data_IF_388292214556
#
_entry.id   IF_388292214556
#
_cell.length_a   1.000
_cell.length_b   1.000
_cell.length_c   1.000
_cell.angle_alpha   90.00
_cell.angle_beta   90.00
_cell.angle_gamma   90.00
#
_symmetry.space_group_name_H-M   'P 1'
#
loop_
_entity.id
_entity.type
_entity.pdbx_description
1 polymer ?
#
# COMPACT_ATOMS: atom_id res chain seq x y z
N UNK A 1 -11.78 -22.59 -50.94
CA UNK A 1 -11.03 -22.36 -49.93
C UNK A 1 -11.68 -21.47 -48.63
N UNK A 2 -11.95 -22.08 -47.62
CA UNK A 2 -11.67 -21.62 -46.62
C UNK A 2 -11.06 -21.56 -45.56
N UNK A 3 -10.48 -19.65 -45.03
CA UNK A 3 -9.24 -19.43 -44.79
C UNK A 3 -9.81 -19.60 -43.11
N UNK A 4 -9.19 -20.21 -42.18
CA UNK A 4 -9.11 -20.16 -41.18
C UNK A 4 -8.50 -19.05 -40.42
N UNK A 5 -8.98 -17.88 -39.87
CA UNK A 5 -8.11 -17.62 -39.25
C UNK A 5 -7.78 -17.88 -37.68
N UNK A 6 -6.85 -17.65 -37.52
CA UNK A 6 -6.38 -18.56 -35.92
C UNK A 6 -6.21 -17.19 -35.13
N UNK A 7 -7.29 -16.85 -34.57
CA UNK A 7 -6.92 -16.06 -33.20
C UNK A 7 -6.25 -16.35 -32.21
N UNK A 8 -5.01 -16.19 -32.24
CA UNK A 8 -4.27 -16.01 -31.06
C UNK A 8 -4.82 -15.45 -29.95
N UNK A 9 -5.52 -16.15 -28.55
CA UNK A 9 -5.46 -15.80 -27.48
C UNK A 9 -3.96 -14.99 -26.48
N UNK A 10 -3.59 -13.97 -26.73
CA UNK A 10 -2.50 -13.89 -25.72
C UNK A 10 -2.68 -13.94 -24.61
N UNK A 11 -2.37 -15.12 -23.62
CA UNK A 11 -2.46 -15.23 -22.30
C UNK A 11 -1.87 -14.21 -21.34
N UNK A 12 -2.54 -13.02 -21.09
CA UNK A 12 -1.22 -11.88 -19.76
C UNK A 12 -0.80 -12.74 -18.83
N UNK A 13 -0.01 -13.20 -18.67
CA UNK A 13 0.98 -13.93 -17.50
C UNK A 13 0.57 -12.97 -16.28
N UNK A 14 -0.16 -13.33 -15.43
CA UNK A 14 -0.39 -12.87 -14.37
C UNK A 14 0.90 -12.35 -13.22
N UNK A 15 1.37 -10.93 -13.45
CA UNK A 15 2.07 -10.83 -12.36
C UNK A 15 2.03 -10.56 -11.20
N UNK A 16 2.41 -11.59 -10.66
CA UNK A 16 2.12 -11.56 -8.89
C UNK A 16 3.81 -11.75 -8.34
N UNK A 17 3.72 -10.93 -6.79
CA UNK A 17 4.81 -11.11 -6.29
C UNK A 17 4.62 -10.68 -4.89
N UNK A 18 5.63 -10.39 -3.72
CA UNK A 18 5.48 -10.05 -2.56
C UNK A 18 7.04 -10.09 -2.15
N UNK A 19 6.52 -9.47 -0.37
CA UNK A 19 7.76 -9.43 0.29
C UNK A 19 7.43 -9.21 1.56
N UNK A 20 8.07 -10.59 2.36
CA UNK A 20 8.08 -10.47 3.77
C UNK A 20 9.24 -10.36 4.34
N UNK A 21 10.26 -9.22 4.04
CA UNK A 21 11.08 -8.49 4.86
C UNK A 21 12.66 -9.32 5.39
N UNK A 22 12.04 -10.94 5.00
CA UNK A 22 12.69 -11.90 6.35
C UNK A 22 14.25 -11.94 5.75
N UNK A 23 14.65 -11.84 4.55
CA UNK A 23 16.23 -12.20 3.86
C UNK A 23 16.63 -10.37 3.90
N UNK A 24 16.05 -9.43 4.84
CA UNK A 24 16.33 -7.97 4.29
C UNK A 24 17.22 -7.55 5.86
N UNK A 25 17.68 -6.69 5.63
CA UNK A 25 18.62 -5.57 7.23
C UNK A 25 18.80 -4.35 6.65
N UNK A 26 18.77 -3.67 7.22
CA UNK A 26 19.17 -2.23 7.22
C UNK A 26 17.65 -1.54 6.29
N UNK A 27 18.77 -1.20 5.15
CA UNK A 27 17.17 -0.41 4.33
C UNK A 27 16.90 -1.17 3.47
N UNK A 28 15.52 -1.32 2.77
CA UNK A 28 14.83 -2.14 2.22
C UNK A 28 15.14 -2.21 1.05
N UNK A 29 16.19 -3.45 0.37
CA UNK A 29 16.35 -3.74 -0.84
C UNK A 29 15.03 -3.79 -1.81
N UNK A 30 15.40 -3.26 -3.17
CA UNK A 30 14.20 -3.45 -4.05
C UNK A 30 13.07 -2.66 -3.38
N UNK A 31 13.29 -1.52 -2.97
CA UNK A 31 12.33 -0.25 -2.33
C UNK A 31 12.66 0.85 -2.47
N UNK A 32 12.08 1.42 -2.96
CA UNK A 32 12.45 3.30 -2.58
C UNK A 32 11.77 4.03 -1.49
N UNK A 33 12.65 4.07 -0.84
CA UNK A 33 12.11 4.97 0.25
C UNK A 33 12.29 6.25 0.67
N UNK A 34 10.32 6.87 0.32
CA UNK A 34 10.72 8.58 0.68
C UNK A 34 9.70 8.97 0.90
N UNK A 35 9.48 10.35 0.85
CA UNK A 35 8.08 10.80 0.79
C UNK A 35 7.22 11.89 0.55
N UNK A 36 6.49 11.92 0.61
CA UNK A 36 5.41 13.04 0.16
C UNK A 36 5.48 14.39 0.80
N UNK A 37 5.88 15.79 0.33
CA UNK A 37 5.84 16.69 1.10
C UNK A 37 7.03 17.13 2.09
N UNK A 38 7.00 17.61 3.35
CA UNK A 38 8.38 17.79 4.49
C UNK A 38 8.56 16.93 5.08
N UNK A 39 9.85 16.78 5.64
CA UNK A 39 10.02 15.84 7.22
C UNK A 39 11.23 15.01 6.47
N UNK A 40 11.22 14.16 7.10
CA UNK A 40 12.53 12.91 7.41
C UNK A 40 11.60 11.47 7.40
N UNK A 41 11.21 10.73 6.27
CA UNK A 41 10.84 9.37 6.55
C UNK A 41 11.55 8.14 6.83
N UNK A 42 12.07 7.96 7.72
CA UNK A 42 12.99 6.75 7.93
C UNK A 42 12.24 5.62 8.08
N UNK A 43 12.78 4.48 7.08
CA UNK A 43 12.71 3.28 6.58
C UNK A 43 13.62 2.42 7.03
N UNK A 44 13.52 1.02 7.81
CA UNK A 44 14.13 0.16 8.10
C UNK A 44 13.67 -1.61 8.54
N UNK A 45 14.69 -1.99 8.09
CA UNK A 45 14.68 -3.77 8.61
C UNK A 45 15.03 -4.16 9.79
N UNK A 46 13.52 -4.14 10.32
CA UNK A 46 14.11 -4.60 12.28
C UNK A 46 13.65 -5.94 12.53
N UNK A 47 13.80 -6.60 13.67
CA UNK A 47 13.27 -7.52 13.97
C UNK A 47 12.15 -7.44 14.93
N UNK A 48 11.05 -8.14 14.68
CA UNK A 48 9.90 -8.29 15.53
C UNK A 48 9.30 -9.77 15.40
N UNK A 49 9.13 -9.85 17.00
CA UNK A 49 8.81 -11.27 17.44
C UNK A 49 7.28 -11.30 17.56
N UNK A 50 6.93 -10.81 17.48
CA UNK A 50 5.25 -10.49 16.79
C UNK A 50 4.87 -10.27 14.95
N UNK A 51 5.94 -10.46 14.50
CA UNK A 51 5.94 -10.53 13.61
C UNK A 51 5.03 -11.70 12.61
N UNK A 52 4.04 -11.33 11.54
CA UNK A 52 3.20 -12.66 10.99
C UNK A 52 4.08 -13.22 10.50
N UNK A 53 5.28 -13.31 9.83
CA UNK A 53 6.11 -14.06 9.05
C UNK A 53 7.38 -13.65 9.92
N UNK A 54 8.27 -14.31 10.39
CA UNK A 54 9.57 -14.20 11.09
C UNK A 54 11.39 -14.01 10.37
N UNK A 55 11.52 -13.39 10.63
CA UNK A 55 12.26 -12.85 12.01
C UNK A 55 12.14 -10.98 11.46
N UNK A 56 11.64 -10.70 10.37
CA UNK A 56 11.50 -9.06 9.98
C UNK A 56 10.53 -8.54 9.79
N UNK A 57 10.52 -7.26 9.82
CA UNK A 57 9.62 -6.37 9.33
C UNK A 57 9.68 -5.28 9.00
N UNK A 58 9.35 -4.50 7.87
CA UNK A 58 9.37 -3.03 7.63
C UNK A 58 9.18 -2.32 8.34
N UNK A 59 9.91 -1.07 9.09
CA UNK A 59 9.28 -0.16 9.71
C UNK A 59 9.53 0.97 9.63
N UNK A 60 8.61 1.83 9.51
CA UNK A 60 8.74 3.55 9.01
C UNK A 60 8.38 3.95 10.98
N UNK A 61 9.50 4.90 11.25
CA UNK A 61 9.73 5.68 12.27
C UNK A 61 10.08 6.89 12.27
N UNK A 62 10.42 7.88 11.13
CA UNK A 62 10.22 8.66 11.07
C UNK A 62 9.59 9.57 11.08
N UNK A 63 9.45 10.96 11.13
CA UNK A 63 8.53 12.07 11.00
C UNK A 63 8.47 12.80 9.49
N UNK A 64 7.87 12.75 8.88
CA UNK A 64 7.40 13.52 7.55
C UNK A 64 5.91 13.84 7.28
N UNK A 65 5.61 14.45 6.26
CA UNK A 65 4.19 15.13 5.96
C UNK A 65 3.32 13.58 5.56
N UNK A 66 3.99 12.90 4.36
CA UNK A 66 3.32 11.06 4.42
C UNK A 66 4.58 10.54 3.66
N UNK A 67 5.44 9.67 5.01
CA UNK A 67 6.08 9.12 4.46
C UNK A 67 5.19 7.68 3.11
N UNK A 68 6.42 7.25 2.47
CA UNK A 68 6.08 6.62 1.77
C UNK A 68 7.40 5.28 1.40
N UNK A 69 7.15 3.99 1.06
CA UNK A 69 7.93 3.06 0.44
C UNK A 69 7.17 2.46 -0.66
N UNK A 70 7.94 3.06 -2.12
CA UNK A 70 8.39 2.18 -3.34
C UNK A 70 8.08 1.30 -3.67
N UNK A 71 7.43 0.11 -4.34
CA UNK A 71 8.28 -1.19 -4.38
C UNK A 71 8.76 -0.94 -6.05
N UNK A 72 10.25 -0.78 -6.09
CA UNK A 72 10.56 -0.94 -7.31
C UNK A 72 10.49 -1.31 -9.05
N UNK A 73 9.97 -2.77 -8.96
CA UNK A 73 9.71 -3.54 -9.81
C UNK A 73 8.51 -3.99 -10.21
N UNK A 74 7.47 -2.97 -9.81
CA UNK A 74 5.82 -3.48 -10.10
C UNK A 74 5.58 -2.05 -11.02
N UNK A 75 4.62 -2.48 -11.53
CA UNK A 75 3.76 -1.89 -12.75
C UNK A 75 2.12 -2.25 -12.76
N UNK A 76 1.56 -1.85 -12.29
CA UNK A 76 0.08 -2.75 -12.34
C UNK A 76 -0.75 -1.61 -12.81
N UNK A 77 -1.54 -1.61 -13.69
CA UNK A 77 -2.49 -1.40 -14.49
C UNK A 77 -4.13 -1.52 -13.34
N UNK A 78 -4.28 -2.78 -13.47
CA UNK A 78 -5.50 -3.87 -12.94
C UNK A 78 -5.00 -4.76 -11.65
N UNK A 79 -5.42 -5.28 -10.87
CA UNK A 79 -4.83 -6.43 -10.08
C UNK A 79 -5.31 -5.88 -8.28
N UNK A 80 -4.46 -6.38 -7.48
CA UNK A 80 -4.42 -5.96 -6.02
C UNK A 80 -3.10 -5.68 -5.20
N UNK A 81 -2.99 -4.80 -4.40
CA UNK A 81 -1.95 -4.87 -3.39
C UNK A 81 -2.49 -5.14 -1.80
N UNK A 82 -1.82 -5.52 -1.21
CA UNK A 82 -2.57 -6.10 0.46
C UNK A 82 -0.65 -5.74 1.09
N UNK A 83 -1.19 -5.70 2.33
CA UNK A 83 0.40 -5.79 3.32
C UNK A 83 -0.49 -5.51 5.11
N UNK A 84 0.20 -6.74 5.53
CA UNK A 84 0.02 -6.99 7.16
C UNK A 84 0.67 -5.72 7.53
N UNK A 85 -0.23 -4.76 8.57
CA UNK A 85 1.07 -3.88 8.82
C UNK A 85 0.39 -3.53 10.65
N UNK A 86 0.67 -2.87 11.55
CA UNK A 86 0.72 -3.01 13.70
C UNK A 86 1.05 -1.39 13.43
N UNK A 87 -0.13 -0.55 13.65
CA UNK A 87 0.48 0.99 14.24
C UNK A 87 1.25 0.87 15.55
N UNK A 88 2.30 1.17 15.81
CA UNK A 88 2.54 1.18 16.95
C UNK A 88 2.89 2.27 17.88
N UNK A 89 3.05 3.32 17.60
CA UNK A 89 2.95 4.58 18.04
C UNK A 89 2.69 5.90 16.98
N UNK A 90 2.54 7.23 17.93
CA UNK A 90 2.67 8.28 17.22
C UNK A 90 1.46 8.94 18.09
N UNK A 91 1.74 10.54 17.99
CA UNK A 91 0.64 11.54 18.74
C UNK A 91 0.24 12.07 17.99
N UNK A 92 0.40 12.48 16.76
CA UNK A 92 -0.26 13.09 15.76
C UNK A 92 -1.34 12.19 14.70
N UNK A 93 -0.42 10.66 14.53
CA UNK A 93 -1.28 10.08 13.52
C UNK A 93 -0.16 8.33 13.77
N UNK A 94 -1.52 7.40 13.73
CA UNK A 94 -0.90 6.21 13.85
C UNK A 94 -1.74 5.21 12.71
N UNK A 95 -1.58 5.50 11.56
CA UNK A 95 -1.85 5.17 10.31
C UNK A 95 -0.89 3.86 9.61
N UNK A 96 -1.71 2.82 8.71
CA UNK A 96 -0.57 2.32 8.02
C UNK A 96 -1.30 1.83 6.60
N UNK A 97 -0.70 1.87 5.32
CA UNK A 97 -1.67 2.55 4.34
C UNK A 97 -1.03 1.21 3.07
N UNK A 98 -1.37 0.93 1.88
CA UNK A 98 -0.81 0.68 0.65
C UNK A 98 -0.81 1.69 -0.27
N UNK A 99 -0.35 1.83 -1.23
CA UNK A 99 -0.24 3.06 -2.60
C UNK A 99 -0.62 2.12 -3.77
N UNK A 100 -1.02 2.23 -4.31
CA UNK A 100 -1.00 1.99 -5.83
C UNK A 100 -1.32 3.24 -7.21
N UNK A 101 -1.47 2.63 -8.23
CA UNK A 101 -0.95 3.49 -9.63
C UNK A 101 0.25 4.33 -9.47
N UNK A 102 1.43 4.48 -8.54
CA UNK A 102 1.80 5.71 -7.96
C UNK A 102 2.77 5.84 -8.97
N UNK A 103 2.79 6.82 -9.33
CA UNK A 103 3.87 7.56 -10.80
C UNK A 103 5.36 8.11 -10.13
N UNK A 104 4.89 8.48 -9.02
CA UNK A 104 5.98 9.01 -8.09
C UNK A 104 5.70 9.40 -6.64
N UNK A 105 6.21 10.11 -6.10
CA UNK A 105 6.29 10.26 -4.66
C UNK A 105 5.28 11.36 -4.54
N UNK A 106 4.75 12.02 -5.38
CA UNK A 106 3.29 13.02 -5.24
C UNK A 106 2.50 12.74 -6.14
N UNK A 107 2.30 11.38 -6.76
CA UNK A 107 0.95 10.76 -7.49
C UNK A 107 0.41 9.30 -6.97
N UNK A 108 -0.63 9.24 -6.57
CA UNK A 108 -0.65 7.85 -6.66
C UNK A 108 -2.11 8.21 -5.72
N UNK A 109 -2.43 6.86 -5.86
CA UNK A 109 -3.73 6.31 -4.86
C UNK A 109 -3.24 5.79 -3.50
N UNK A 110 -3.96 5.74 -2.70
CA UNK A 110 -4.15 5.55 -0.96
C UNK A 110 -5.25 5.04 -0.56
N UNK A 111 -5.14 3.88 -0.23
CA UNK A 111 -6.28 3.50 0.91
C UNK A 111 -4.85 3.10 2.66
N UNK A 112 -5.78 3.96 3.64
CA UNK A 112 -4.93 3.73 4.75
C UNK A 112 -6.08 3.57 5.84
N UNK A 113 -5.45 2.49 6.83
CA UNK A 113 -6.55 2.62 8.35
C UNK A 113 -5.58 3.68 9.51
N UNK A 114 -6.61 3.64 10.26
CA UNK A 114 -5.59 4.88 11.34
C UNK A 114 -6.16 4.44 12.96
N UNK A 115 -5.15 4.36 13.62
CA UNK A 115 -5.59 3.56 14.70
C UNK A 115 -6.17 5.07 16.01
N UNK A 116 -5.84 6.30 15.68
CA UNK A 116 -6.27 7.55 16.40
C UNK A 116 -7.54 8.01 15.99
N UNK A 117 -7.99 7.59 14.80
CA UNK A 117 -9.01 8.30 14.23
C UNK A 117 -10.05 7.09 14.05
N UNK A 118 -10.04 5.63 13.96
CA UNK A 118 -10.85 4.71 13.81
C UNK A 118 -11.74 4.43 12.66
N UNK A 119 -10.65 4.79 11.74
CA UNK A 119 -11.37 4.94 10.26
C UNK A 119 -10.44 4.08 9.03
N UNK A 120 -11.13 3.50 7.97
CA UNK A 120 -10.41 3.44 6.72
C UNK A 120 -10.40 4.45 5.96
N UNK A 121 -9.87 5.15 4.80
CA UNK A 121 -10.18 6.14 4.28
C UNK A 121 -8.98 5.61 2.92
N UNK A 122 -9.98 6.31 1.75
CA UNK A 122 -9.50 6.09 0.12
C UNK A 122 -8.88 7.29 -0.18
N UNK A 123 -7.59 7.95 -0.95
CA UNK A 123 -7.55 8.89 -1.48
C UNK A 123 -6.89 8.95 -2.54
N UNK A 124 -6.51 10.03 -2.90
CA UNK A 124 -5.60 10.36 -4.66
C UNK A 124 -4.75 11.02 -4.06
N UNK A 125 -3.85 11.10 -4.35
CA UNK A 125 -2.44 12.33 -4.45
C UNK A 125 -2.02 12.94 -5.26
N UNK A 126 -2.16 14.03 -5.53
CA UNK A 126 -2.09 14.88 -7.14
C UNK A 126 -1.32 15.98 -7.04
N UNK A 127 0.17 15.86 -7.18
CA UNK A 127 1.24 16.99 -7.35
C UNK A 127 1.31 17.46 -5.13
N UNK A 128 1.37 16.26 -5.11
CA UNK A 128 1.37 16.35 -3.10
C UNK A 128 0.16 16.51 -2.64
N UNK A 129 -0.57 17.18 -3.09
CA UNK A 129 -2.08 17.27 -2.21
C UNK A 129 -3.10 16.41 -2.31
N UNK A 130 -2.82 15.63 -1.16
CA UNK A 130 -3.80 14.35 -0.72
C UNK A 130 -5.39 15.32 -0.41
N UNK A 131 -6.19 13.92 -1.59
CA UNK A 131 -7.56 14.80 -1.06
C UNK A 131 -8.69 12.63 -1.00
N UNK A 132 -9.14 13.05 0.17
CA UNK A 132 -10.07 12.05 0.36
C UNK A 132 -11.55 12.10 -0.34
N UNK A 133 -11.82 10.82 -1.12
CA UNK A 133 -13.12 10.32 -1.73
C UNK A 133 -14.23 9.37 -1.63
N UNK A 134 -13.71 8.73 -0.30
CA UNK A 134 -14.67 8.01 0.57
C UNK A 134 -13.90 7.76 1.93
N UNK A 135 -14.54 7.49 2.84
CA UNK A 135 -13.97 6.70 4.37
C UNK A 135 -15.41 6.11 5.16
N UNK A 136 -14.87 5.09 5.93
CA UNK A 136 -15.75 4.03 6.68
C UNK A 136 -15.16 4.31 8.19
N UNK A 137 -15.94 4.57 8.81
CA UNK A 137 -15.79 4.09 10.17
C UNK A 137 -15.05 2.84 10.94
N UNK A 138 -14.16 2.25 11.35
CA UNK A 138 -13.68 0.71 11.72
C UNK A 138 -12.93 0.91 12.53
N UNK A 139 -13.38 0.18 14.00
CA UNK A 139 -12.24 0.10 14.54
C UNK A 139 -11.04 -0.50 14.58
N UNK A 140 -10.01 0.26 14.47
CA UNK A 140 -8.59 -0.40 14.70
C UNK A 140 -7.76 0.02 15.61
N UNK A 141 -7.18 -1.49 16.24
CA UNK A 141 -6.48 -1.04 17.49
C UNK A 141 -5.09 -1.13 17.28
N UNK A 142 -4.54 -0.23 18.23
CA UNK A 142 -2.87 0.36 18.33
C UNK A 142 -2.48 -1.07 18.79
N UNK A 143 -1.40 -1.46 18.42
CA UNK A 143 -0.27 -2.39 18.68
C UNK A 143 -0.56 -3.77 18.20
N UNK A 144 -2.00 -4.05 17.27
CA UNK A 144 -2.25 -5.31 16.57
C UNK A 144 -1.74 -5.31 15.24
N UNK A 145 -1.70 -6.58 14.42
CA UNK A 145 -1.81 -6.75 13.36
C UNK A 145 -2.57 -6.81 12.48
N UNK A 146 -3.16 -5.90 11.79
CA UNK A 146 -4.66 -5.89 11.22
C UNK A 146 -3.97 -6.52 9.48
N UNK A 147 -4.87 -6.46 8.59
CA UNK A 147 -4.57 -6.84 7.21
C UNK A 147 -5.16 -6.02 6.13
N UNK A 148 -4.80 -5.27 5.76
CA UNK A 148 -5.11 -4.14 4.35
C UNK A 148 -5.33 -4.42 3.12
N UNK A 149 -6.07 -4.51 2.31
CA UNK A 149 -5.90 -5.30 0.98
C UNK A 149 -6.73 -4.33 -0.01
N UNK A 150 -6.44 -3.84 -1.31
CA UNK A 150 -7.31 -3.07 -2.22
C UNK A 150 -7.18 -3.93 -3.93
N UNK A 151 -8.15 -4.40 -3.74
CA UNK A 151 -8.59 -4.65 -5.64
C UNK A 151 -8.76 -3.81 -6.37
N UNK A 152 -8.19 -3.64 -7.64
CA UNK A 152 -8.49 -2.48 -8.32
C UNK A 152 -8.61 -2.78 -9.70
N UNK A 153 -9.66 -2.37 -10.53
CA UNK A 153 -9.74 -3.13 -12.09
C UNK A 153 -10.86 -1.46 -12.80
N UNK A 154 -10.28 -0.54 -13.42
CA UNK A 154 -10.46 0.35 -14.46
C UNK A 154 -10.67 1.86 -13.13
N UNK A 155 -11.88 2.19 -13.11
CA UNK A 155 -12.02 3.20 -12.32
C UNK A 155 -12.39 2.72 -10.94
N UNK A 156 -12.88 1.31 -10.52
CA UNK A 156 -13.58 0.47 -9.28
C UNK A 156 -12.67 0.04 -8.16
N UNK A 157 -12.56 0.23 -7.20
CA UNK A 157 -11.93 -0.04 -5.82
C UNK A 157 -12.66 -0.80 -5.54
N UNK A 158 -11.96 -1.81 -4.59
CA UNK A 158 -12.55 -2.63 -3.30
C UNK A 158 -11.23 -2.11 -2.31
N UNK A 159 -12.03 -2.02 -0.81
CA UNK A 159 -10.70 -2.12 0.14
C UNK A 159 -11.48 -3.10 1.10
N UNK A 160 -10.40 -3.72 1.97
CA UNK A 160 -10.84 -4.94 2.47
C UNK A 160 -9.76 -4.68 4.00
N UNK A 161 -10.65 -4.50 4.93
CA UNK A 161 -9.73 -4.31 5.96
C UNK A 161 -9.92 -5.87 7.28
N UNK A 162 -9.46 -6.93 7.49
CA UNK A 162 -9.42 -7.68 8.59
C UNK A 162 -10.32 -8.33 7.64
N UNK A 163 -10.06 -9.05 6.85
CA UNK A 163 -11.12 -9.65 5.86
C UNK A 163 -12.74 -9.17 5.53
N UNK A 164 -12.86 -7.77 5.67
CA UNK A 164 -14.27 -7.62 5.68
C UNK A 164 -13.95 -6.45 4.32
N UNK A 165 -15.00 -6.26 3.37
CA UNK A 165 -15.48 -5.37 2.72
C UNK A 165 -15.75 -4.36 3.14
N UNK A 166 -15.26 -2.90 3.45
CA UNK A 166 -15.33 -1.89 4.19
C UNK A 166 -15.40 -0.73 3.50
N UNK A 167 -14.69 -0.55 2.03
CA UNK A 167 -14.99 0.76 0.80
C UNK A 167 -15.09 -0.12 -0.80
N UNK A 168 -16.11 0.46 -1.57
CA UNK A 168 -16.25 0.38 -2.58
C UNK A 168 -16.17 1.99 -3.28
N UNK A 169 -15.69 2.13 -4.21
CA UNK A 169 -15.26 3.41 -4.69
C UNK A 169 -14.94 3.37 -6.07
N UNK A 170 -15.12 4.49 -6.81
CA UNK A 170 -14.77 5.20 -8.08
C UNK A 170 -13.80 6.41 -8.03
N UNK A 171 -12.65 5.98 -8.81
CA UNK A 171 -11.92 7.26 -8.78
C UNK A 171 -11.49 7.36 -10.39
N UNK A 172 -11.10 8.41 -11.34
CA UNK A 172 -10.69 8.30 -12.50
C UNK A 172 -9.11 9.07 -12.54
N UNK A 173 -8.68 9.73 -11.26
CA UNK A 173 -7.52 10.07 -11.62
C UNK A 173 -6.38 9.67 -11.95
N UNK A 174 -6.05 8.45 -12.02
CA UNK A 174 -4.69 7.73 -12.21
C UNK A 174 -5.55 6.49 -13.38
N UNK A 175 -5.55 6.55 -14.47
CA UNK A 175 -6.24 5.67 -15.31
C UNK A 175 -4.73 4.50 -15.81
N UNK A 176 -3.69 4.97 -15.73
CA UNK A 176 -2.58 4.13 -16.68
C UNK A 176 -2.02 3.22 -14.91
N UNK A 177 -1.35 2.32 -15.59
CA UNK A 177 -0.58 1.59 -15.17
C UNK A 177 0.76 1.99 -13.40
N UNK A 178 1.15 1.62 -12.74
CA UNK A 178 1.93 2.65 -11.87
C UNK A 178 2.44 1.45 -10.63
N UNK A 179 3.24 1.95 -9.75
CA UNK A 179 4.22 1.43 -8.81
C UNK A 179 3.01 0.60 -7.89
N UNK A 180 3.41 -0.27 -7.06
CA UNK A 180 2.65 -0.46 -5.25
C UNK A 180 3.43 0.20 -4.53
N UNK A 181 3.11 0.18 -3.13
CA UNK A 181 4.09 -0.01 -1.86
C UNK A 181 3.49 0.23 -0.96
N UNK A 182 3.92 0.87 0.28
CA UNK A 182 3.16 1.09 1.60
C UNK A 182 3.28 2.31 2.24
N UNK A 183 2.53 3.01 3.20
CA UNK A 183 2.78 4.36 3.30
C UNK A 183 2.57 4.52 5.02
N UNK A 184 2.42 5.99 4.98
CA UNK A 184 2.20 6.58 6.87
C UNK A 184 1.98 7.70 6.40
N UNK A 185 1.70 8.25 7.71
CA UNK A 185 1.09 9.89 8.09
C UNK A 185 1.94 10.37 9.22
N UNK A 186 2.77 11.51 8.97
CA UNK A 186 3.57 12.46 10.36
C UNK A 186 4.42 11.23 11.10
N UNK A 187 3.75 11.41 12.28
CA UNK A 187 5.14 10.88 13.05
C UNK A 187 4.53 8.81 13.67
N UNK A 188 3.78 8.80 12.84
CA UNK A 188 3.14 7.20 12.59
C UNK A 188 4.54 6.20 13.05
N UNK A 189 4.69 5.38 13.87
CA UNK A 189 5.66 4.40 13.71
C UNK A 189 4.64 2.68 13.79
N UNK A 190 4.69 2.56 12.28
CA UNK A 190 4.10 1.49 12.08
C UNK A 190 5.36 0.40 11.72
N UNK A 191 4.89 -0.43 11.51
CA UNK A 191 5.48 -2.17 11.11
C UNK A 191 4.42 -2.48 9.86
N UNK A 192 5.02 -3.14 8.92
CA UNK A 192 4.75 -3.80 7.79
C UNK A 192 5.25 -5.45 7.70
N UNK A 193 4.42 -6.04 6.65
CA UNK A 193 5.16 -7.84 7.01
C UNK A 193 3.92 -8.05 5.96
N UNK A 194 4.51 -9.34 5.16
CA UNK A 194 3.35 -10.16 4.11
C UNK A 194 2.86 -8.92 3.12
N UNK A 195 4.00 -8.39 2.95
CA UNK A 195 3.34 -7.59 1.51
C UNK A 195 3.20 -7.99 0.25
N UNK A 196 1.89 -8.16 -0.82
CA UNK A 196 2.03 -8.69 -1.65
C UNK A 196 1.05 -8.13 -2.67
N UNK A 197 1.10 -8.27 -4.04
CA UNK A 197 0.56 -8.09 -5.18
C UNK A 197 0.57 -8.81 -6.06
N UNK A 198 -0.60 -8.48 -7.25
CA UNK A 198 -0.79 -9.06 -8.38
C UNK A 198 -1.85 -8.40 -9.14
N UNK A 199 -1.05 -8.36 -10.47
CA UNK A 199 -1.35 -7.81 -11.75
C UNK A 199 -2.46 -8.64 -12.67
N UNK A 200 -3.48 -8.34 -13.34
CA UNK A 200 -4.40 -9.11 -14.14
C UNK A 200 -4.20 -8.74 -15.20
#
# INVERSE_FOLDING_TARGET
MRTLILCAAFASSAIAGGDNFDKATGAPAGWTATKTGSGEARWTIEKDDTAPSKPNVLKQSGEATYPVCIKDDTMLKDGFVAVKFKPVAGKEDQAGGVIWRCKDADNYYIARANALEDNVTIYHTIGGRRVSFKSMNTKVASGVWHALRVDFHGNQFIVTFDRRKVIEANDDSFADAGKVGVWTKADSVTLFDDFSYGGK
#
